data_IF_176155560100
#
_entry.id   IF_176155560100
#
_cell.length_a   1.000
_cell.length_b   1.000
_cell.length_c   1.000
_cell.angle_alpha   90.00
_cell.angle_beta   90.00
_cell.angle_gamma   90.00
#
_symmetry.space_group_name_H-M   'P 1'
#
loop_
_entity.id
_entity.type
_entity.pdbx_description
1 polymer ?
#
# COMPACT_ATOMS: atom_id res chain seq x y z
N UNK A 1 -14.97 10.65 -19.46
CA UNK A 1 -14.68 9.77 -18.46
C UNK A 1 -13.31 10.31 -18.11
N UNK A 2 -12.78 9.83 -17.04
CA UNK A 2 -11.52 10.49 -16.45
C UNK A 2 -10.76 9.51 -16.97
N UNK A 3 -9.45 10.01 -17.86
CA UNK A 3 -8.60 9.34 -18.12
C UNK A 3 -6.95 8.84 -18.01
N UNK A 4 -6.71 8.48 -17.70
CA UNK A 4 -5.19 8.06 -17.16
C UNK A 4 -3.88 7.87 -18.16
N UNK A 5 -3.69 9.25 -19.25
CA UNK A 5 -3.46 8.53 -20.52
C UNK A 5 -2.05 7.74 -19.58
N UNK A 6 -1.22 8.35 -18.98
CA UNK A 6 0.29 7.66 -18.83
C UNK A 6 0.37 6.43 -18.16
N UNK A 7 -0.99 6.03 -16.71
CA UNK A 7 -0.78 4.68 -16.62
C UNK A 7 -1.61 3.83 -17.72
N UNK A 8 -1.90 4.22 -18.58
CA UNK A 8 -3.14 3.09 -19.91
C UNK A 8 -2.08 2.99 -20.62
N UNK A 9 -0.94 3.65 -21.00
CA UNK A 9 0.16 3.40 -21.63
C UNK A 9 1.14 2.44 -20.69
N UNK A 10 1.30 2.12 -20.03
CA UNK A 10 2.13 1.24 -18.66
C UNK A 10 1.23 0.23 -18.28
N UNK A 11 -0.12 0.04 -18.79
CA UNK A 11 -1.00 -1.08 -18.07
C UNK A 11 -0.43 -2.48 -18.15
N UNK A 12 -0.11 -3.04 -19.41
CA UNK A 12 0.99 -4.01 -19.70
C UNK A 12 1.81 -4.27 -18.30
N UNK A 13 2.99 -3.28 -18.18
CA UNK A 13 3.81 -3.31 -17.30
C UNK A 13 3.30 -3.58 -15.46
N UNK A 14 2.38 -2.48 -15.72
CA UNK A 14 1.47 -2.42 -14.04
C UNK A 14 0.98 -3.89 -13.87
N UNK A 15 0.09 -4.48 -14.90
CA UNK A 15 -0.48 -5.74 -14.55
C UNK A 15 0.22 -6.36 -14.41
N UNK A 16 1.63 -6.97 -14.78
CA UNK A 16 2.31 -8.20 -14.73
C UNK A 16 3.33 -7.90 -12.96
N UNK A 17 3.04 -6.97 -12.66
CA UNK A 17 3.81 -6.84 -10.57
C UNK A 17 2.58 -7.53 -10.22
N UNK A 18 3.29 -8.69 -9.60
CA UNK A 18 2.82 -9.76 -8.66
C UNK A 18 2.30 -8.79 -7.01
N UNK A 19 0.92 -9.22 -7.39
CA UNK A 19 -0.47 -8.61 -6.79
C UNK A 19 -1.13 -9.65 -5.57
N UNK A 20 -0.85 -9.89 -4.31
CA UNK A 20 -1.46 -10.61 -3.86
C UNK A 20 -2.39 -9.75 -2.51
N UNK A 21 -3.88 -10.56 -2.19
CA UNK A 21 -4.23 -9.99 -0.84
C UNK A 21 -3.82 -10.40 0.44
N UNK A 22 -3.71 -9.87 1.33
CA UNK A 22 -3.84 -10.37 2.88
C UNK A 22 -4.70 -9.64 3.55
N UNK A 23 -5.52 -10.71 4.64
CA UNK A 23 -6.37 -9.88 5.55
C UNK A 23 -5.32 -9.84 6.83
N UNK A 24 -5.63 -8.80 7.66
CA UNK A 24 -5.07 -8.27 8.68
C UNK A 24 -6.16 -8.45 9.71
N UNK A 25 -7.25 -8.28 9.37
CA UNK A 25 -8.21 -8.02 10.56
C UNK A 25 -9.80 -8.68 10.27
N UNK A 26 -10.60 -8.38 11.45
CA UNK A 26 -12.07 -9.02 11.11
C UNK A 26 -13.17 -8.41 10.38
N UNK A 27 -12.59 -7.42 9.20
CA UNK A 27 -13.62 -6.94 8.42
C UNK A 27 -12.82 -6.73 7.30
N UNK A 28 -14.18 -6.86 5.95
CA UNK A 28 -13.31 -6.86 4.65
C UNK A 28 -12.78 -6.10 4.04
N UNK A 29 -12.29 -4.78 5.14
CA UNK A 29 -11.50 -3.33 5.44
C UNK A 29 -9.90 -3.62 5.97
N UNK A 30 -10.23 -4.73 6.65
CA UNK A 30 -8.89 -5.17 7.44
C UNK A 30 -8.08 -6.14 6.01
N UNK A 31 -8.09 -5.72 4.52
CA UNK A 31 -7.02 -6.16 3.37
C UNK A 31 -6.02 -5.50 3.06
N UNK A 32 -5.15 -6.09 2.58
CA UNK A 32 -3.90 -5.08 2.01
C UNK A 32 -3.80 -5.68 0.86
N UNK A 33 -3.03 -4.99 -0.35
CA UNK A 33 -2.52 -5.59 -1.42
C UNK A 33 -0.68 -5.45 -0.84
N UNK A 34 -0.11 -6.70 -1.38
CA UNK A 34 1.19 -6.60 -1.71
C UNK A 34 2.04 -8.15 -2.16
N UNK A 35 2.97 -7.76 -2.38
CA UNK A 35 4.12 -8.99 -3.10
C UNK A 35 4.30 -9.89 -1.93
N UNK A 36 4.86 -11.13 -1.76
CA UNK A 36 4.67 -12.36 -0.41
C UNK A 36 6.11 -11.11 -0.06
N UNK A 37 5.95 -10.44 0.93
CA UNK A 37 6.82 -10.04 2.15
C UNK A 37 7.87 -10.88 2.19
N UNK A 38 9.30 -10.36 2.07
CA UNK A 38 10.37 -10.95 2.13
C UNK A 38 11.15 -9.89 3.19
N UNK A 39 11.41 -10.90 4.82
CA UNK A 39 12.53 -10.44 5.80
C UNK A 39 13.78 -9.18 4.92
N UNK A 40 13.82 -7.90 5.63
CA UNK A 40 14.50 -7.14 5.77
C UNK A 40 14.45 -6.42 4.16
N UNK A 41 13.31 -6.11 3.83
CA UNK A 41 13.06 -5.76 2.33
C UNK A 41 12.10 -4.41 3.18
N UNK A 42 12.89 -2.55 2.68
CA UNK A 42 11.83 -1.83 2.72
C UNK A 42 10.49 -1.56 1.92
N UNK A 43 9.69 -1.35 3.09
CA UNK A 43 8.75 -1.12 3.05
C UNK A 43 7.82 0.13 2.84
N UNK A 44 7.17 0.49 1.44
CA UNK A 44 6.44 1.23 1.08
C UNK A 44 5.15 1.18 1.27
N UNK A 45 4.41 1.94 2.47
CA UNK A 45 2.89 1.97 2.85
C UNK A 45 2.28 2.85 2.15
N UNK A 46 1.42 2.77 0.91
CA UNK A 46 0.25 3.94 0.57
C UNK A 46 -1.05 3.91 1.22
N UNK A 47 -1.11 5.12 1.77
CA UNK A 47 -2.69 5.37 2.12
C UNK A 47 -3.11 6.23 1.16
N UNK A 48 -4.57 5.56 0.54
CA UNK A 48 -5.42 6.03 -0.53
C UNK A 48 -6.10 7.38 0.01
N UNK A 49 -6.41 8.45 -0.58
CA UNK A 49 -7.18 9.47 -0.14
C UNK A 49 -8.65 9.34 -0.25
N UNK A 50 -9.41 10.17 0.02
CA UNK A 50 -11.17 10.13 0.08
C UNK A 50 -11.55 10.74 1.20
N UNK A 51 -11.24 11.58 2.29
CA UNK A 51 -11.59 12.51 3.09
C UNK A 51 -11.59 11.50 4.27
N UNK A 52 -11.30 10.18 4.27
CA UNK A 52 -11.62 9.36 5.31
C UNK A 52 -13.47 8.42 5.05
N UNK A 53 -13.87 9.28 4.09
CA UNK A 53 -15.40 8.82 4.09
C UNK A 53 -15.68 7.62 3.01
N UNK A 54 -14.95 7.97 1.70
CA UNK A 54 -14.43 7.28 0.49
C UNK A 54 -13.23 6.56 0.15
N UNK A 55 -13.21 5.52 -1.20
CA UNK A 55 -11.38 4.97 -0.91
C UNK A 55 -11.64 3.60 -1.01
N UNK A 56 -10.91 3.04 -1.78
CA UNK A 56 -10.35 1.61 -1.74
C UNK A 56 -9.10 1.45 -2.60
N UNK A 57 -8.32 0.19 -1.96
CA UNK A 57 -7.39 -0.16 -2.56
C UNK A 57 -7.13 -0.62 -3.89
N UNK A 58 -8.45 -0.83 -4.56
CA UNK A 58 -8.72 -0.99 -6.36
C UNK A 58 -9.59 -0.03 -6.31
N UNK A 59 -9.55 0.77 -7.13
CA UNK A 59 -10.59 1.34 -7.59
C UNK A 59 -11.37 0.67 -8.90
N UNK A 60 -12.57 1.02 -9.19
CA UNK A 60 -13.37 0.31 -10.27
C UNK A 60 -12.66 1.25 -11.13
N UNK A 61 -12.75 0.42 -12.37
CA UNK A 61 -12.15 0.69 -14.11
C UNK A 61 -13.17 1.80 -14.85
N UNK A 62 -12.18 2.54 -14.73
CA UNK A 62 -10.82 2.43 -15.99
C UNK A 62 -9.54 2.58 -14.88
N UNK A 63 -10.16 3.19 -13.21
CA UNK A 63 -9.25 3.15 -12.93
C UNK A 63 -8.45 2.52 -11.65
N UNK A 64 -8.59 1.18 -11.68
CA UNK A 64 -8.09 0.35 -11.33
C UNK A 64 -6.58 0.05 -10.99
N UNK A 65 -6.01 0.49 -12.07
CA UNK A 65 -4.33 0.57 -12.16
C UNK A 65 -3.67 1.45 -11.40
N UNK A 66 -4.57 2.32 -10.56
CA UNK A 66 -4.14 3.39 -10.11
C UNK A 66 -2.98 3.28 -9.15
N UNK A 67 -3.57 2.19 -8.25
CA UNK A 67 -2.70 1.90 -6.86
C UNK A 67 -1.74 0.73 -7.24
N UNK A 68 -1.93 0.37 -8.49
CA UNK A 68 -1.35 -1.26 -8.71
C UNK A 68 0.15 -0.75 -9.06
N UNK A 69 -0.13 0.87 -9.88
CA UNK A 69 1.18 1.03 -10.60
C UNK A 69 2.67 1.21 -9.12
N UNK A 70 2.15 1.33 -7.95
CA UNK A 70 2.76 1.10 -7.03
C UNK A 70 3.53 -0.05 -7.12
N UNK A 71 3.34 -0.85 -7.34
CA UNK A 71 4.21 -2.17 -7.45
C UNK A 71 5.32 -2.23 -8.24
N UNK A 72 5.60 -1.05 -9.25
CA UNK A 72 6.77 -0.81 -10.00
C UNK A 72 8.07 -0.25 -8.98
N UNK A 73 7.70 0.32 -8.16
CA UNK A 73 8.78 0.31 -6.88
C UNK A 73 9.49 -1.04 -6.37
N UNK A 74 8.82 -2.05 -6.48
CA UNK A 74 9.98 -3.52 -6.45
C UNK A 74 10.73 -3.65 -6.97
N UNK A 75 11.15 -3.32 -8.49
CA UNK A 75 12.15 -3.19 -9.29
C UNK A 75 13.37 -1.85 -8.54
N UNK A 76 13.08 -1.27 -7.71
CA UNK A 76 14.06 -0.18 -6.70
C UNK A 76 14.16 -1.11 -5.48
N UNK A 77 13.44 -2.16 -4.89
CA UNK A 77 13.95 -2.87 -3.64
C UNK A 77 13.18 -2.72 -2.70
N UNK A 78 11.68 -1.98 -3.15
CA UNK A 78 10.64 -2.20 -1.83
C UNK A 78 9.22 -2.81 -2.18
N UNK A 79 9.01 -3.57 -1.04
CA UNK A 79 7.33 -3.85 -1.01
C UNK A 79 6.46 -3.03 -1.05
N UNK A 80 5.58 -2.84 -1.91
CA UNK A 80 4.75 -2.23 -1.58
C UNK A 80 3.31 -2.68 -1.13
N UNK A 81 3.35 -1.71 0.32
CA UNK A 81 1.94 -2.12 0.45
C UNK A 81 0.75 -1.34 0.46
N UNK A 82 -0.65 -1.51 0.07
CA UNK A 82 -1.82 -0.76 -0.45
C UNK A 82 -3.05 -1.54 0.47
N UNK A 83 -2.73 -0.94 1.71
CA UNK A 83 -3.91 -1.35 2.90
C UNK A 83 -5.17 -0.68 2.10
N UNK A 84 -6.51 -1.02 2.40
CA UNK A 84 -7.66 -0.63 3.04
C UNK A 84 -7.70 -0.45 4.58
N UNK A 85 -8.70 0.58 5.09
CA UNK A 85 -8.63 0.83 6.31
C UNK A 85 -10.24 1.20 6.16
N UNK A 86 -10.69 1.33 7.92
CA UNK A 86 -11.64 1.55 7.88
C UNK A 86 -12.32 2.91 7.68
N UNK A 87 -13.20 3.35 7.10
CA UNK A 87 -14.35 4.69 6.30
C UNK A 87 -14.75 5.35 7.76
N UNK A 88 -14.38 6.47 7.83
CA UNK A 88 -15.30 7.54 9.06
C UNK A 88 -16.81 6.90 8.59
N UNK A 89 -17.49 6.43 9.63
CA UNK A 89 -18.85 6.19 9.29
C UNK A 89 -19.43 6.44 10.33
N UNK A 90 -20.62 6.39 11.31
CA UNK A 90 -21.78 6.46 12.69
C UNK A 90 -20.62 5.64 13.64
N UNK A 91 -19.85 5.31 13.54
CA UNK A 91 -19.52 3.81 14.39
C UNK A 91 -18.07 3.56 14.19
N UNK A 92 -17.17 4.14 13.41
CA UNK A 92 -15.70 3.92 13.20
C UNK A 92 -15.02 5.86 13.38
N UNK A 93 -14.55 5.76 14.93
CA UNK A 93 -13.62 6.74 15.04
C UNK A 93 -12.57 6.85 14.46
N UNK A 94 -12.04 8.35 14.15
CA UNK A 94 -11.14 8.77 13.50
C UNK A 94 -9.50 8.52 14.45
N UNK A 95 -8.25 8.28 14.27
CA UNK A 95 -8.04 7.53 12.80
C UNK A 95 -8.41 5.99 12.70
N UNK A 96 -8.86 5.49 11.08
CA UNK A 96 -9.14 4.28 10.77
C UNK A 96 -8.10 3.19 10.38
N UNK A 97 -7.25 4.62 9.55
CA UNK A 97 -5.80 3.79 8.62
C UNK A 97 -5.24 3.05 10.28
N UNK A 98 -5.21 3.49 11.33
CA UNK A 98 -4.02 3.19 12.62
C UNK A 98 -4.23 1.72 12.60
N UNK A 99 -5.18 1.15 12.26
CA UNK A 99 -4.77 -0.81 12.97
C UNK A 99 -3.73 -1.68 11.64
N UNK A 100 -4.22 -0.69 10.33
CA UNK A 100 -3.67 -0.94 9.70
C UNK A 100 -2.16 -0.76 9.53
N UNK A 101 -1.87 0.42 9.87
CA UNK A 101 -0.54 0.81 10.33
C UNK A 101 -0.02 0.22 11.63
N UNK A 102 -0.28 -0.12 12.47
CA UNK A 102 -0.11 -1.04 13.57
C UNK A 102 -0.05 -2.55 13.26
N UNK A 103 -0.61 -3.17 12.45
CA UNK A 103 -0.39 -4.17 11.67
C UNK A 103 0.67 -4.51 10.96
N UNK A 104 0.96 -3.74 10.36
CA UNK A 104 2.21 -3.18 9.40
C UNK A 104 3.37 -3.16 10.49
N UNK A 105 3.35 -2.36 11.39
CA UNK A 105 4.51 -2.42 12.65
C UNK A 105 4.71 -3.18 13.27
N UNK A 106 3.52 -3.99 13.15
CA UNK A 106 4.14 -5.51 14.21
C UNK A 106 4.48 -6.70 13.60
N UNK A 107 4.06 -6.74 12.27
CA UNK A 107 4.11 -8.08 11.33
C UNK A 107 5.22 -8.18 10.57
N UNK A 108 5.30 -6.81 9.69
CA UNK A 108 6.60 -6.71 8.47
C UNK A 108 7.77 -6.10 9.11
N UNK A 109 8.64 -7.07 9.40
CA UNK A 109 10.08 -6.84 9.41
C UNK A 109 10.54 -5.22 9.28
N UNK A 110 10.79 -4.48 10.10
CA UNK A 110 11.76 -3.00 10.25
C UNK A 110 13.18 -3.34 10.05
N UNK A 111 14.13 -3.11 9.11
CA UNK A 111 15.73 -3.26 9.51
C UNK A 111 15.59 -2.35 10.59
N UNK A 112 16.32 -2.98 11.60
CA UNK A 112 16.81 -1.83 12.51
C UNK A 112 16.82 -0.83 12.77
N UNK A 113 16.89 -0.35 13.63
CA UNK A 113 16.76 1.39 13.52
C UNK A 113 18.16 2.21 13.18
N UNK A 114 18.99 1.76 13.41
CA UNK A 114 20.97 1.38 13.06
C UNK A 114 21.23 1.79 11.72
N UNK A 115 20.17 0.60 11.11
CA UNK A 115 20.29 0.38 9.79
C UNK A 115 19.76 1.41 9.34
N UNK A 116 18.41 2.36 9.28
CA UNK A 116 17.58 3.37 8.59
C UNK A 116 18.37 4.41 8.96
N UNK A 117 19.36 4.60 9.98
CA UNK A 117 20.37 5.90 10.78
C UNK A 117 21.52 5.76 9.52
N UNK A 118 22.29 4.73 9.40
CA UNK A 118 22.87 4.65 8.59
C UNK A 118 22.70 5.14 6.99
N UNK A 119 21.81 4.45 6.51
CA UNK A 119 21.36 4.56 5.25
C UNK A 119 20.88 6.02 4.82
N UNK A 120 20.35 6.98 5.90
CA UNK A 120 20.26 8.38 5.34
C UNK A 120 20.68 9.06 5.65
N UNK A 121 22.30 8.65 6.53
CA UNK A 121 23.88 9.11 6.53
C UNK A 121 25.04 8.86 4.98
N UNK A 122 24.54 7.62 4.74
CA UNK A 122 25.10 7.35 3.24
C UNK A 122 24.80 7.93 2.24
N UNK A 123 23.05 8.54 1.85
CA UNK A 123 23.20 9.29 0.91
C UNK A 123 23.04 11.27 1.03
N UNK A 124 24.16 11.43 1.65
CA UNK A 124 24.58 12.90 1.15
C UNK A 124 25.79 12.53 1.26
#
# INVERSE_FOLDING_TARGET
>A
TRSFPILETERASIEKTARETHQYGPTDRHAFDAPNPQPDTPILVFLYGGGFNTGARTLPAPASIIYHNLGSFTTRGFITVVPDYRLADSRVQFPGERDAMQWVMDNLSFPDSDTISSAIRRGR
#
